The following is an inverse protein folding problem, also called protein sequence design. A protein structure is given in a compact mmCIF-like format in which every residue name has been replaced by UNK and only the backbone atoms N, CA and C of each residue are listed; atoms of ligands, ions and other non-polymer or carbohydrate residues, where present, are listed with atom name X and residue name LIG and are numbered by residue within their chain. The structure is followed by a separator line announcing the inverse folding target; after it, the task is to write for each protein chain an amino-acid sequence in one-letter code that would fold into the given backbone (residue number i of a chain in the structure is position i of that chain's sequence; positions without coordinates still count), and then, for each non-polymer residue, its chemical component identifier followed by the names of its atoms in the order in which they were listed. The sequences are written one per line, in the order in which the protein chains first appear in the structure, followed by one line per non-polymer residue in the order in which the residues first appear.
data_IF_135123772843
#
_entry.id   IF_135123772843
#
_cell.length_a   1.000
_cell.length_b   1.000
_cell.length_c   1.000
_cell.angle_alpha   90.00
_cell.angle_beta   90.00
_cell.angle_gamma   90.00
#
_symmetry.space_group_name_H-M   'P 1'
#
loop_
_entity.id
_entity.type
_entity.pdbx_description
1 polymer ?
#
# COMPACT_ATOMS: atom_id res chain seq x y z
N UNK A 1 21.72 -1.52 26.32
CA UNK A 1 20.71 -0.85 25.87
C UNK A 1 19.38 -1.65 25.27
N UNK A 2 18.03 -1.75 25.97
CA UNK A 2 17.03 -2.85 25.75
C UNK A 2 16.28 -1.96 24.20
N UNK A 3 16.39 -2.64 23.53
CA UNK A 3 15.77 -2.48 22.17
C UNK A 3 14.88 -3.11 22.21
N UNK A 4 13.58 -2.38 23.04
CA UNK A 4 12.58 -2.74 22.60
C UNK A 4 11.52 -2.69 21.35
N UNK A 5 10.97 -4.13 20.62
CA UNK A 5 10.57 -3.97 19.26
C UNK A 5 9.34 -3.49 19.46
N UNK A 6 8.59 -2.41 20.42
CA UNK A 6 7.38 -2.06 20.07
C UNK A 6 7.62 -0.82 19.44
N UNK A 7 6.58 -0.48 18.34
CA UNK A 7 6.54 0.61 17.79
C UNK A 7 6.30 1.57 19.06
N UNK A 8 7.46 2.11 18.84
CA UNK A 8 7.94 2.96 20.67
C UNK A 8 7.18 4.24 20.76
N UNK A 9 6.24 4.73 21.75
CA UNK A 9 5.51 5.06 21.85
C UNK A 9 6.06 6.48 21.70
N UNK A 10 6.00 7.02 20.18
CA UNK A 10 6.41 8.23 19.29
C UNK A 10 5.67 9.51 20.70
N UNK A 11 6.98 9.92 20.37
CA UNK A 11 6.76 11.43 21.36
C UNK A 11 5.64 12.32 20.92
N UNK A 12 4.73 12.67 21.79
CA UNK A 12 2.80 13.21 21.54
C UNK A 12 3.02 14.23 20.23
N UNK A 13 4.13 14.19 19.54
CA UNK A 13 4.01 15.49 18.57
C UNK A 13 3.83 14.83 17.24
N UNK A 14 3.64 13.31 16.84
CA UNK A 14 3.01 12.93 15.61
C UNK A 14 1.65 13.50 15.46
N UNK A 15 2.08 14.23 13.86
CA UNK A 15 0.34 14.52 13.44
C UNK A 15 -0.27 13.36 13.19
N UNK A 16 -1.29 13.95 13.17
CA UNK A 16 -2.36 12.64 13.43
C UNK A 16 -2.68 11.95 11.93
N UNK A 17 -2.73 10.74 11.71
CA UNK A 17 -2.48 10.23 10.46
C UNK A 17 -3.74 10.18 9.74
N UNK A 18 -4.11 10.80 8.40
CA UNK A 18 -5.00 11.16 7.82
C UNK A 18 -5.62 9.34 7.91
N UNK A 19 -6.98 9.43 8.50
CA UNK A 19 -8.33 8.38 8.63
C UNK A 19 -9.25 8.58 7.44
N UNK A 20 -9.75 7.34 6.80
CA UNK A 20 -10.98 7.09 6.12
C UNK A 20 -11.85 7.47 6.59
N UNK A 21 -13.17 7.71 6.05
CA UNK A 21 -14.63 8.03 6.15
C UNK A 21 -15.15 6.88 6.95
N UNK A 22 -14.86 5.87 6.36
CA UNK A 22 -15.68 4.50 6.84
C UNK A 22 -14.90 4.03 8.40
N UNK A 23 -13.43 4.91 8.88
CA UNK A 23 -12.92 4.27 10.55
C UNK A 23 -12.17 3.62 10.37
N UNK A 24 -11.55 3.90 11.16
CA UNK A 24 -9.78 3.06 11.38
C UNK A 24 -10.30 1.48 11.60
N UNK A 25 -9.80 0.61 10.60
CA UNK A 25 -9.78 -0.88 11.19
C UNK A 25 -8.53 -1.49 12.11
N UNK A 26 -7.23 -0.16 12.29
CA UNK A 26 -6.04 -0.55 13.00
C UNK A 26 -6.44 0.02 14.02
N UNK A 27 -5.81 -0.04 14.93
CA UNK A 27 -5.59 1.10 16.69
C UNK A 27 -4.33 1.83 15.79
N UNK A 28 -4.53 3.12 16.59
CA UNK A 28 -3.80 4.33 15.69
C UNK A 28 -2.31 3.72 16.19
N UNK A 29 -1.54 3.80 14.92
CA UNK A 29 0.38 3.50 14.80
C UNK A 29 0.91 4.59 14.26
N UNK A 30 1.95 4.43 14.66
CA UNK A 30 3.35 5.67 13.73
C UNK A 30 2.69 5.58 11.95
N UNK A 31 4.03 6.20 11.42
CA UNK A 31 3.95 5.78 10.12
C UNK A 31 4.14 4.39 9.60
N UNK A 32 4.30 3.63 8.43
CA UNK A 32 4.00 2.14 8.18
C UNK A 32 3.18 1.07 8.78
N UNK A 33 2.04 1.57 7.94
CA UNK A 33 0.96 0.74 8.61
C UNK A 33 1.10 -0.79 7.38
N UNK A 34 1.31 -1.76 8.09
CA UNK A 34 0.91 -2.94 7.08
C UNK A 34 -0.01 -3.79 6.79
N UNK A 35 -0.51 -3.89 5.86
CA UNK A 35 -1.75 -4.96 5.81
C UNK A 35 -1.54 -6.30 4.72
N UNK A 36 -2.52 -7.24 4.63
CA UNK A 36 -2.63 -8.18 3.81
C UNK A 36 -3.69 -8.50 3.88
N UNK A 37 -3.67 -8.93 2.15
CA UNK A 37 -5.14 -9.49 1.68
C UNK A 37 -4.88 -10.75 1.13
N UNK A 38 -6.28 -11.55 1.48
CA UNK A 38 -5.83 -12.88 0.76
C UNK A 38 -7.60 -12.90 0.30
N UNK A 39 -7.38 -13.50 -1.58
CA UNK A 39 -8.44 -13.99 -1.86
C UNK A 39 -8.25 -14.91 -2.82
N UNK A 40 -9.19 -15.43 -3.21
CA UNK A 40 -9.56 -16.43 -4.74
C UNK A 40 -9.38 -15.28 -5.92
N UNK A 41 -8.48 -16.36 -6.58
CA UNK A 41 -8.67 -15.71 -8.18
C UNK A 41 -10.05 -16.43 -8.86
N UNK A 42 -10.70 -15.74 -9.80
CA UNK A 42 -11.55 -16.27 -10.63
C UNK A 42 -10.90 -17.19 -11.53
N UNK A 43 -10.93 -18.55 -11.79
CA UNK A 43 -9.90 -19.59 -12.63
C UNK A 43 -9.87 -19.07 -13.64
N UNK A 44 -8.96 -18.64 -14.14
CA UNK A 44 -8.20 -18.70 -15.63
C UNK A 44 -7.72 -17.49 -15.81
N UNK A 45 -8.05 -16.74 -14.67
CA UNK A 45 -7.71 -14.89 -14.51
C UNK A 45 -6.20 -15.05 -14.14
N UNK A 46 -5.62 -15.97 -14.05
CA UNK A 46 -4.00 -15.64 -13.56
C UNK A 46 -3.30 -15.13 -14.49
N UNK A 47 -3.43 -15.20 -15.98
CA UNK A 47 -2.84 -14.29 -17.17
C UNK A 47 -3.15 -12.34 -17.11
N UNK A 48 -4.29 -12.51 -16.59
CA UNK A 48 -4.52 -10.62 -16.22
C UNK A 48 -3.51 -10.31 -15.06
N UNK A 49 -3.57 -10.92 -13.81
CA UNK A 49 -2.59 -10.70 -12.77
C UNK A 49 -1.07 -10.32 -13.49
N UNK A 50 -0.81 -11.30 -14.61
CA UNK A 50 0.87 -11.10 -14.76
C UNK A 50 0.88 -9.71 -15.90
N UNK A 51 -0.56 -9.52 -16.75
CA UNK A 51 -0.18 -8.35 -17.06
C UNK A 51 -0.37 -6.79 -16.35
N UNK A 52 -1.52 -7.04 -15.67
CA UNK A 52 -1.64 -6.01 -15.05
C UNK A 52 0.12 -5.31 -14.22
N UNK A 53 0.75 -6.78 -14.03
CA UNK A 53 2.41 -6.18 -13.28
C UNK A 53 3.26 -5.83 -14.03
N UNK A 54 3.13 -6.12 -15.06
CA UNK A 54 3.30 -5.41 -16.62
C UNK A 54 3.53 -4.31 -16.87
N UNK A 55 1.96 -3.76 -16.82
CA UNK A 55 1.88 -2.17 -16.97
C UNK A 55 1.89 -1.42 -15.86
N UNK A 56 2.07 -2.20 -14.36
CA UNK A 56 2.58 -1.31 -13.60
C UNK A 56 4.00 -0.89 -13.77
N UNK A 57 5.10 -1.69 -13.86
CA UNK A 57 5.85 -2.21 -14.82
C UNK A 57 6.56 -0.72 -15.58
N UNK A 58 6.29 -0.27 -16.68
CA UNK A 58 6.32 0.42 -17.50
C UNK A 58 5.92 1.83 -17.24
N UNK A 59 4.43 1.75 -16.43
CA UNK A 59 3.97 3.26 -15.87
C UNK A 59 5.08 3.41 -15.04
N UNK A 60 5.60 2.75 -13.84
CA UNK A 60 7.01 3.04 -12.79
C UNK A 60 8.50 3.64 -13.94
N UNK A 61 8.62 2.57 -14.76
CA UNK A 61 9.63 3.17 -15.70
C UNK A 61 9.02 4.38 -16.36
N UNK A 62 8.12 5.16 -16.97
CA UNK A 62 7.85 6.37 -17.80
C UNK A 62 7.93 7.14 -16.29
N UNK A 63 7.08 6.82 -15.03
CA UNK A 63 6.90 7.95 -14.42
C UNK A 63 7.21 7.24 -13.02
N UNK A 64 8.37 7.57 -12.29
CA UNK A 64 8.94 7.15 -11.41
C UNK A 64 7.76 7.40 -9.78
N UNK A 65 7.02 8.64 -9.99
CA UNK A 65 6.19 8.99 -9.06
C UNK A 65 5.07 8.58 -8.97
N UNK A 66 4.91 7.71 -10.08
CA UNK A 66 3.34 7.49 -10.26
C UNK A 66 2.34 6.89 -8.85
N UNK A 67 3.29 6.02 -8.05
CA UNK A 67 2.41 5.86 -7.00
C UNK A 67 2.64 6.31 -5.95
N UNK A 68 3.36 7.70 -6.13
CA UNK A 68 3.37 8.68 -4.92
C UNK A 68 2.30 8.81 -4.46
N UNK A 69 1.08 9.19 -4.53
CA UNK A 69 0.33 9.65 -3.81
C UNK A 69 -0.74 8.58 -3.26
N UNK A 70 -0.31 7.23 -3.28
CA UNK A 70 -0.60 6.05 -2.22
C UNK A 70 0.50 5.97 -0.75
N UNK A 71 1.25 7.24 -1.05
CA UNK A 71 2.68 6.85 0.05
C UNK A 71 3.09 5.48 0.64
N UNK A 72 2.91 4.77 -0.34
CA UNK A 72 3.42 3.49 -0.13
C UNK A 72 5.06 3.07 0.12
N UNK A 73 5.21 2.48 0.84
CA UNK A 73 6.78 1.82 1.53
C UNK A 73 7.03 0.56 0.78
N UNK A 74 6.17 -0.04 0.60
CA UNK A 74 6.26 -1.24 -0.56
C UNK A 74 5.33 -1.94 -0.15
N UNK A 75 5.46 -2.59 -1.53
CA UNK A 75 3.99 -3.26 -2.31
C UNK A 75 4.59 -4.37 -3.05
N UNK A 76 3.70 -5.72 -2.45
CA UNK A 76 4.32 -7.19 -2.80
C UNK A 76 3.19 -7.83 -2.88
N UNK A 77 2.82 -8.51 -4.53
CA UNK A 77 1.54 -9.53 -5.00
C UNK A 77 2.22 -10.97 -5.13
N UNK A 78 1.58 -11.30 -4.48
CA UNK A 78 1.93 -13.08 -5.17
C UNK A 78 0.75 -13.50 -5.37
N UNK A 79 1.07 -14.56 -6.41
CA UNK A 79 -0.11 -16.04 -6.50
C UNK A 79 0.46 -16.93 -6.59
N UNK A 80 -0.20 -17.85 -5.39
CA UNK A 80 0.21 -19.21 -5.02
C UNK A 80 -1.26 -20.13 -5.09
N UNK A 81 -0.79 -21.27 -5.28
CA UNK A 81 -1.76 -22.31 -5.26
C UNK A 81 -1.87 -22.83 -3.92
N UNK A 82 -3.06 -23.48 -3.34
CA UNK A 82 -3.55 -24.10 -2.32
C UNK A 82 -4.87 -25.22 -2.58
N UNK A 83 -4.23 -26.48 -2.64
CA UNK A 83 -5.17 -27.51 -2.65
C UNK A 83 -5.94 -27.42 -4.35
N UNK A 84 -5.31 -26.85 -5.33
CA UNK A 84 -5.59 -26.73 -6.73
C UNK A 84 -6.49 -25.47 -7.27
N UNK A 85 -6.83 -24.44 -5.94
CA UNK A 85 -6.60 -23.13 -5.87
C UNK A 85 -5.73 -22.02 -6.04
N UNK A 86 -6.02 -21.31 -6.71
CA UNK A 86 -4.94 -20.30 -6.96
C UNK A 86 -5.86 -19.33 -6.39
N UNK A 87 -4.79 -18.41 -5.17
CA UNK A 87 -5.13 -16.96 -4.63
C UNK A 87 -3.93 -16.19 -4.67
N UNK A 88 -4.76 -14.99 -4.66
CA UNK A 88 -3.87 -13.31 -5.13
C UNK A 88 -3.69 -13.40 -3.06
N UNK A 89 -2.41 -12.74 -2.99
CA UNK A 89 -1.86 -12.57 -1.83
C UNK A 89 -1.82 -10.84 -1.89
N UNK A 90 -2.02 -9.73 -1.72
CA UNK A 90 -1.65 -8.30 -1.70
C UNK A 90 -0.65 -8.20 0.04
N UNK A 91 0.56 -7.32 -0.33
CA UNK A 91 0.95 -6.97 1.15
C UNK A 91 1.04 -5.50 0.86
N UNK A 92 1.15 -4.79 1.33
CA UNK A 92 1.61 -2.86 1.65
C UNK A 92 2.06 -2.58 2.79
N UNK A 93 2.76 -1.88 2.92
CA UNK A 93 3.18 -0.78 3.35
C UNK A 93 2.96 0.57 3.63
N UNK A 94 2.26 1.52 4.19
CA UNK A 94 2.05 2.42 3.66
C UNK A 94 1.75 3.71 5.11
N UNK A 95 1.42 4.77 4.80
CA UNK A 95 1.43 5.95 6.24
C UNK A 95 0.51 6.38 6.51
N UNK A 96 -0.88 6.07 5.45
CA UNK A 96 -2.04 6.35 6.07
C UNK A 96 -2.90 5.07 6.94
N UNK A 97 -3.96 5.27 7.69
CA UNK A 97 -4.85 4.26 8.50
C UNK A 97 -5.13 3.65 6.62
N UNK A 98 -5.44 2.43 7.13
CA UNK A 98 -5.77 1.43 6.19
C UNK A 98 -7.43 1.77 5.43
N UNK A 99 -8.24 2.47 5.31
CA UNK A 99 -9.61 3.17 5.05
C UNK A 99 -9.12 4.23 4.24
N UNK A 100 -8.39 5.27 4.62
CA UNK A 100 -7.62 6.59 3.64
C UNK A 100 -7.07 5.63 3.02
N UNK A 101 -5.91 4.71 2.98
CA UNK A 101 -5.36 3.93 1.69
C UNK A 101 -6.22 3.41 1.11
N UNK A 102 -7.61 2.76 1.09
CA UNK A 102 -8.35 2.29 0.20
C UNK A 102 -8.67 3.43 -0.72
N UNK A 103 -9.70 3.93 0.36
CA UNK A 103 -10.39 5.05 -0.77
C UNK A 103 -9.12 5.90 -1.80
N UNK A 104 -8.22 6.12 -1.33
CA UNK A 104 -6.79 7.22 -2.17
C UNK A 104 -6.87 6.34 -3.45
N UNK A 105 -6.87 4.95 -2.87
CA UNK A 105 -6.76 3.64 -4.24
C UNK A 105 -7.72 3.26 -4.84
N UNK A 106 -9.31 3.48 -4.96
CA UNK A 106 -10.04 3.74 -5.59
C UNK A 106 -10.14 5.27 -6.18
N UNK A 107 -10.30 6.10 -5.48
CA UNK A 107 -9.99 7.38 -6.25
C UNK A 107 -9.66 7.25 -7.27
N UNK A 108 -8.02 6.94 -6.99
CA UNK A 108 -7.29 6.83 -8.19
C UNK A 108 -7.53 6.23 -9.94
N UNK A 109 -8.10 5.03 -9.07
CA UNK A 109 -8.10 3.98 -10.11
C UNK A 109 -9.12 4.47 -11.21
N UNK A 110 -10.73 4.69 -9.80
CA UNK A 110 -10.94 5.39 -10.82
C UNK A 110 -10.83 7.26 -11.81
N UNK A 111 -10.24 7.67 -11.09
CA UNK A 111 -9.77 9.02 -12.21
C UNK A 111 -8.94 8.64 -13.03
N UNK A 112 -7.98 7.74 -13.20
CA UNK A 112 -7.62 7.15 -14.32
C UNK A 112 -8.01 6.32 -15.30
N UNK A 113 -9.14 6.10 -14.61
CA UNK A 113 -10.28 5.13 -15.98
C UNK A 113 -9.88 3.52 -16.19
N UNK A 114 -8.83 3.15 -15.17
CA UNK A 114 -8.54 2.11 -15.31
C UNK A 114 -9.44 1.18 -14.01
N UNK A 115 -9.37 -0.32 -15.01
CA UNK A 115 -10.01 -1.34 -13.82
C UNK A 115 -8.65 -1.88 -12.80
N UNK A 116 -9.08 -1.91 -11.63
CA UNK A 116 -8.31 -3.10 -10.70
C UNK A 116 -7.93 -4.36 -10.62
N UNK A 117 -7.17 -4.71 -10.80
CA UNK A 117 -6.62 -6.18 -10.87
C UNK A 117 -7.75 -7.15 -9.39
N UNK A 118 -8.24 -6.22 -8.70
CA UNK A 118 -9.45 -6.94 -7.62
C UNK A 118 -10.66 -7.74 -7.99
N UNK A 119 -10.76 -7.01 -9.64
CA UNK A 119 -12.20 -7.13 -10.63
C UNK A 119 -12.19 -8.80 -11.12
N UNK A 120 -10.53 -9.65 -10.80
CA UNK A 120 -10.35 -10.50 -11.05
C UNK A 120 -10.53 -11.42 -9.56
N UNK A 121 -10.41 -10.91 -8.57
CA UNK A 121 -11.69 -11.80 -7.64
C UNK A 121 -13.03 -12.49 -7.44
N UNK A 122 -12.75 -13.64 -7.07
CA UNK A 122 -14.01 -14.15 -6.56
C UNK A 122 -14.89 -13.87 -5.13
N UNK A 123 -15.95 -12.83 -5.45
CA UNK A 123 -16.61 -11.81 -4.92
C UNK A 123 -16.51 -10.45 -4.78
N UNK A 124 -15.70 -10.25 -5.81
CA UNK A 124 -15.55 -8.82 -5.67
C UNK A 124 -16.78 -8.25 -6.43
N UNK A 125 -16.95 -6.96 -5.72
CA UNK A 125 -18.44 -6.34 -6.36
C UNK A 125 -17.99 -5.32 -7.41
N UNK A 126 -19.22 -5.49 -8.54
CA UNK A 126 -19.16 -5.09 -9.47
C UNK A 126 -19.12 -3.83 -9.80
N UNK A 127 -20.17 -3.36 -8.91
CA UNK A 127 -20.19 -1.89 -8.73
C UNK A 127 -19.43 -0.84 -8.30
N UNK A 128 -17.89 -1.52 -8.09
CA UNK A 128 -17.39 -0.88 -7.49
C UNK A 128 -16.56 0.80 -7.39
N UNK A 129 -17.23 1.32 -8.95
CA UNK A 129 -16.99 2.21 -9.40
C UNK A 129 -17.84 3.40 -9.10
N UNK A 130 -18.93 3.24 -8.86
CA UNK A 130 -20.06 3.50 -8.58
C UNK A 130 -20.52 3.84 -6.40
N UNK A 131 -20.21 2.11 -6.10
CA UNK A 131 -20.09 1.77 -4.88
C UNK A 131 -18.39 2.07 -3.89
N UNK A 132 -18.48 2.66 -3.88
CA UNK A 132 -16.43 2.62 -2.63
C UNK A 132 -16.55 2.09 -2.01
N UNK A 133 -17.68 2.13 -1.13
CA UNK A 133 -18.11 1.39 0.37
C UNK A 133 -17.72 -0.40 0.20
N UNK A 134 -18.82 -0.60 -1.14
CA UNK A 134 -18.51 -2.12 -1.20
C UNK A 134 -16.74 -2.72 -1.22
N UNK A 135 -16.02 -1.97 -2.34
CA UNK A 135 -14.76 -1.64 -2.13
C UNK A 135 -14.03 -1.80 -0.92
N UNK A 136 -14.14 -1.15 -0.06
CA UNK A 136 -13.77 -1.16 0.96
C UNK A 136 -14.44 -2.67 2.07
N UNK A 137 -15.39 -2.69 1.98
CA UNK A 137 -16.06 -3.64 2.92
C UNK A 137 -15.38 -5.26 2.10
N UNK A 138 -15.51 -5.37 0.82
CA UNK A 138 -14.29 -6.67 0.21
C UNK A 138 -12.62 -6.71 1.14
N UNK A 139 -12.58 -6.13 0.32
CA UNK A 139 -10.94 -5.28 1.33
C UNK A 139 -10.55 -5.54 2.65
N UNK A 140 -11.88 -5.14 3.48
CA UNK A 140 -11.97 -5.64 5.01
C UNK A 140 -11.86 -7.39 5.48
N UNK A 141 -12.82 -7.89 4.38
CA UNK A 141 -13.18 -9.36 4.39
C UNK A 141 -12.02 -9.97 4.51
N UNK A 142 -11.28 -9.87 3.13
CA UNK A 142 -10.22 -10.54 2.54
C UNK A 142 -9.03 -9.64 3.29
N UNK A 143 -9.33 -9.29 4.44
CA UNK A 143 -7.59 -8.83 5.34
C UNK A 143 -7.39 -10.16 6.36
N UNK A 144 -5.86 -10.00 6.41
CA UNK A 144 -5.51 -11.03 7.25
C UNK A 144 -4.62 -9.98 8.47
N UNK A 145 -4.90 -10.30 9.81
CA UNK A 145 -4.17 -9.35 10.62
C UNK A 145 -3.05 -10.07 10.65
N UNK A 146 -1.84 -9.11 10.85
CA UNK A 146 -0.46 -9.65 11.42
C UNK A 146 -0.47 -10.13 13.08
N UNK A 147 0.08 -11.19 12.64
CA UNK A 147 0.57 -11.46 14.75
C UNK A 147 1.68 -10.80 15.44
N UNK A 148 3.15 -10.22 14.15
CA UNK A 148 4.04 -9.75 14.45
C UNK A 148 3.96 -8.67 13.24
N UNK A 149 4.40 -7.36 13.84
CA UNK A 149 5.37 -6.37 12.78
C UNK A 149 6.85 -6.29 13.04
N UNK A 150 7.31 -5.99 12.06
CA UNK A 150 9.04 -5.05 12.79
C UNK A 150 9.17 -4.31 11.33
N UNK A 151 9.07 -2.61 11.82
CA UNK A 151 10.04 -1.92 10.40
C UNK A 151 11.13 -1.28 11.78
N UNK A 152 12.43 -1.20 10.62
CA UNK A 152 13.71 -0.56 11.01
C UNK A 152 13.58 0.64 11.32
N UNK A 153 12.85 1.23 10.24
CA UNK A 153 12.41 2.84 10.55
C UNK A 153 10.38 2.94 10.67
N UNK A 154 10.23 2.63 11.74
CA UNK A 154 8.53 2.55 11.61
C UNK A 154 7.81 4.05 11.91
N UNK A 155 8.63 4.65 11.88
CA UNK A 155 8.16 6.24 12.12
C UNK A 155 8.36 7.67 11.05
N UNK A 156 9.30 7.03 10.23
CA UNK A 156 9.67 8.10 8.74
C UNK A 156 8.32 7.53 7.83
N UNK A 157 7.91 8.41 7.46
CA UNK A 157 7.27 8.60 6.33
C UNK A 157 7.53 8.54 4.95
N UNK A 158 6.87 7.94 3.90
CA UNK A 158 7.58 7.95 2.54
C UNK A 158 7.95 9.24 1.83
N UNK A 159 7.17 10.48 2.49
CA UNK A 159 7.34 11.79 1.41
C UNK A 159 8.55 12.39 2.68
N UNK A 160 8.86 11.74 4.03
CA UNK A 160 10.11 12.51 4.51
C UNK A 160 11.57 11.80 4.03
N UNK A 161 10.97 10.25 3.78
CA UNK A 161 12.30 9.58 2.80
C UNK A 161 12.25 10.30 1.94
N UNK A 162 11.59 10.36 0.98
CA UNK A 162 12.01 11.30 -0.64
C UNK A 162 12.94 12.56 -0.29
N UNK A 163 12.35 13.65 0.66
CA UNK A 163 12.83 14.74 1.08
C UNK A 163 14.40 14.55 1.65
N UNK A 164 14.47 13.70 2.28
CA UNK A 164 15.84 13.24 2.67
C UNK A 164 16.52 12.77 2.11
N UNK A 165 16.63 12.37 0.84
CA UNK A 165 17.08 12.18 -0.29
C UNK A 165 17.38 12.98 -0.90
N UNK A 166 16.55 13.63 -1.50
CA UNK A 166 16.48 14.65 -2.29
C UNK A 166 17.69 16.03 -1.50
N UNK A 167 17.72 16.06 -0.53
CA UNK A 167 18.52 16.72 0.63
C UNK A 167 19.98 16.32 0.30
N UNK A 168 19.98 14.93 0.59
CA UNK A 168 21.26 14.11 0.44
C UNK A 168 22.09 14.53 -1.26
N UNK A 169 21.75 14.39 -2.20
CA UNK A 169 21.52 14.61 -3.16
C UNK A 169 22.69 15.98 -3.52
N UNK A 170 21.30 17.10 -3.48
CA UNK A 170 21.74 18.53 -3.10
C UNK A 170 23.11 18.44 -2.73
N UNK A 171 23.14 17.73 -1.60
CA UNK A 171 24.34 18.17 -0.51
C UNK A 171 25.95 17.71 -1.43
N UNK A 172 25.29 16.37 -1.84
CA UNK A 172 26.75 15.98 -2.34
C UNK A 172 27.19 16.56 -3.52
N UNK A 173 26.09 16.89 -4.53
CA UNK A 173 26.20 17.89 -5.81
C UNK A 173 27.05 19.11 -5.10
N UNK A 174 27.07 19.63 -4.32
CA UNK A 174 27.23 20.99 -3.30
C UNK A 174 28.90 20.99 -3.09
N UNK A 175 28.89 19.47 -2.50
CA UNK A 175 30.71 19.41 -2.24
C UNK A 175 31.39 18.75 -3.68
N UNK A 176 30.89 18.65 -4.67
CA UNK A 176 31.43 17.79 -5.65
C UNK A 176 31.56 19.17 -6.49
N UNK A 177 31.04 20.55 -6.06
CA UNK A 177 31.20 22.17 -6.80
C UNK A 177 32.17 22.60 -5.70
N UNK A 178 32.81 22.08 -4.97
CA UNK A 178 33.65 23.23 -4.07
C UNK A 178 35.01 22.19 -4.60
N UNK A 179 35.18 20.90 -5.00
CA UNK A 179 36.48 20.50 -5.47
C UNK A 179 37.04 21.09 -6.61
#
# INVERSE_FOLDING_TARGET
MEIKPKAMAMASDTAALPQGKYGPIFPKSPACHGFTIIAKIIPGREPVFHEYARNIEKAVEAQPDCLAPLKLHYLRWVLFPVDGVTYFMYQGIFDTDFDKYTEDAVALFISLGVNTVFENLEGFPEDWKTNPEAFVRFVREHQRPSFLEYGEYPFFTADEIRKALAVKTSFSEMLDQLQ
#
